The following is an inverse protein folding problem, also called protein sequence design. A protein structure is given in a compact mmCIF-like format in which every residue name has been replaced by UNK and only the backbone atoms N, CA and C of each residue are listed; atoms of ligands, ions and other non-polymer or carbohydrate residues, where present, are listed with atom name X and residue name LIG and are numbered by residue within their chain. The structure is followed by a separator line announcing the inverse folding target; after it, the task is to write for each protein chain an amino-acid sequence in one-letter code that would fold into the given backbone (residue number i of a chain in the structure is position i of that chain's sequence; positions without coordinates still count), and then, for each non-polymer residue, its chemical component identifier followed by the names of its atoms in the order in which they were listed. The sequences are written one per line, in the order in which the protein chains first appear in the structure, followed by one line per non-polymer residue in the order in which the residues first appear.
data_IF_277926166218
#
_entry.id   IF_277926166218
#
_cell.length_a   1.000
_cell.length_b   1.000
_cell.length_c   1.000
_cell.angle_alpha   90.00
_cell.angle_beta   90.00
_cell.angle_gamma   90.00
#
_symmetry.space_group_name_H-M   'P 1'
#
loop_
_entity.id
_entity.type
_entity.pdbx_description
1 polymer ?
#
# COMPACT_ATOMS: atom_id res chain seq x y z
N UNK A 1 1.07 -11.98 6.06
CA UNK A 1 1.49 -10.98 5.57
C UNK A 1 0.99 -10.63 4.14
N UNK A 2 0.47 -9.04 4.10
CA UNK A 2 -0.40 -8.72 3.64
C UNK A 2 0.16 -7.89 2.76
N UNK A 3 0.23 -7.54 1.23
CA UNK A 3 1.02 -6.57 0.04
C UNK A 3 0.07 -5.77 -0.37
N UNK A 4 0.38 -4.20 -0.09
CA UNK A 4 -0.61 -3.39 -1.04
C UNK A 4 0.32 -2.73 -1.45
N UNK A 5 -0.58 -2.66 -3.26
CA UNK A 5 0.03 -2.13 -3.80
C UNK A 5 -1.00 -0.34 -3.92
N UNK A 6 0.00 0.63 -4.24
CA UNK A 6 -1.28 2.07 -3.88
C UNK A 6 -0.75 2.94 -5.17
N UNK A 7 -1.44 2.97 -6.06
CA UNK A 7 -1.22 3.70 -7.42
C UNK A 7 -1.80 5.19 -7.30
N UNK A 8 -1.28 5.93 -6.99
CA UNK A 8 -1.57 7.44 -6.92
C UNK A 8 -1.88 7.72 -8.23
N UNK A 9 -3.32 9.12 -8.22
CA UNK A 9 -3.15 9.59 -9.42
C UNK A 9 -4.40 11.05 -8.95
N UNK A 10 -3.43 12.10 -9.27
CA UNK A 10 -4.24 13.25 -8.94
C UNK A 10 -4.93 13.78 -7.69
N UNK A 11 -6.17 12.97 -7.52
CA UNK A 11 -6.66 13.09 -6.56
C UNK A 11 -7.67 11.68 -5.95
N UNK A 12 -6.86 10.86 -6.29
CA UNK A 12 -7.05 9.21 -5.92
C UNK A 12 -6.00 8.29 -5.73
N UNK A 13 -5.98 7.23 -5.07
CA UNK A 13 -5.69 5.85 -5.04
C UNK A 13 -6.06 4.70 -5.29
N UNK A 14 -5.65 4.28 -5.92
CA UNK A 14 -5.99 2.84 -7.03
C UNK A 14 -5.32 2.11 -6.28
N UNK A 15 -6.02 1.21 -5.52
CA UNK A 15 -5.02 0.41 -3.83
C UNK A 15 -5.72 -1.33 -4.58
N UNK A 16 -4.37 -2.17 -4.18
CA UNK A 16 -4.30 -3.65 -4.87
C UNK A 16 -4.10 -4.37 -3.65
N UNK A 17 -4.83 -5.36 -2.48
CA UNK A 17 -4.43 -5.99 -1.76
C UNK A 17 -4.52 -7.20 -2.00
N UNK A 18 -2.93 -7.64 -1.55
CA UNK A 18 -2.49 -9.44 -1.97
C UNK A 18 -2.13 -10.04 -1.27
N UNK A 19 -2.34 -11.25 -1.45
CA UNK A 19 -1.66 -12.28 -0.21
C UNK A 19 -0.49 -12.41 -0.07
N UNK A 20 0.24 -12.94 0.06
CA UNK A 20 1.84 -13.71 0.65
C UNK A 20 2.60 -14.30 -0.74
N UNK A 21 0.62 -14.95 -1.43
CA UNK A 21 1.44 -16.07 -2.53
C UNK A 21 0.87 -15.02 -4.14
N UNK A 22 0.60 -13.66 -3.97
CA UNK A 22 0.27 -12.99 -5.24
C UNK A 22 -0.82 -12.74 -5.37
N UNK A 23 -1.54 -13.45 -5.19
CA UNK A 23 -3.64 -13.38 -4.92
C UNK A 23 -4.02 -12.33 -4.71
N UNK A 24 -4.75 -11.89 -5.77
CA UNK A 24 -5.95 -10.51 -5.31
C UNK A 24 -6.67 -10.42 -4.69
N UNK A 25 -6.56 -9.93 -3.22
CA UNK A 25 -7.79 -10.16 -2.41
C UNK A 25 -8.94 -9.12 -2.65
N UNK A 26 -8.94 -8.04 -3.09
CA UNK A 26 -9.59 -6.64 -3.32
C UNK A 26 -8.72 -5.87 -4.01
N UNK A 27 -9.55 -4.72 -5.00
CA UNK A 27 -9.05 -3.36 -5.63
C UNK A 27 -9.77 -2.61 -5.29
N UNK A 28 -9.68 -1.08 -5.15
CA UNK A 28 -10.64 -0.30 -4.76
C UNK A 28 -9.66 0.94 -5.22
N UNK A 29 -10.86 1.62 -5.73
CA UNK A 29 -10.27 3.69 -5.87
C UNK A 29 -10.46 4.00 -4.77
N UNK A 30 -9.61 5.05 -3.80
CA UNK A 30 -10.08 5.79 -2.82
C UNK A 30 -9.58 7.11 -2.84
N UNK A 31 -10.74 7.70 -2.78
CA UNK A 31 -10.20 9.25 -2.56
C UNK A 31 -8.95 9.73 -1.84
N UNK A 32 -7.94 10.78 -2.66
CA UNK A 32 -7.12 11.42 -1.36
C UNK A 32 -7.89 12.72 -0.46
N UNK A 33 -8.48 12.23 0.79
CA UNK A 33 -9.07 12.99 1.96
C UNK A 33 -9.03 12.11 3.01
N UNK A 34 -9.45 12.73 4.23
CA UNK A 34 -9.34 11.93 5.46
C UNK A 34 -10.28 10.90 5.32
N UNK A 35 -11.72 11.12 4.79
CA UNK A 35 -12.49 9.72 4.61
C UNK A 35 -11.63 8.67 3.63
N UNK A 36 -10.69 8.61 2.64
CA UNK A 36 -10.32 8.07 1.97
C UNK A 36 -9.27 7.42 2.38
N UNK A 37 -8.33 8.09 3.77
CA UNK A 37 -7.51 7.54 4.54
C UNK A 37 -8.11 6.53 5.29
N UNK A 38 -9.44 6.87 5.87
CA UNK A 38 -10.07 5.76 6.51
C UNK A 38 -10.82 4.11 5.90
N UNK A 39 -11.54 4.88 5.04
CA UNK A 39 -11.35 3.36 4.04
C UNK A 39 -10.38 2.76 3.57
N UNK A 40 -9.17 3.12 3.57
CA UNK A 40 -8.00 2.63 3.20
C UNK A 40 -7.58 1.87 4.51
N UNK A 41 -7.50 2.58 5.89
CA UNK A 41 -7.42 1.60 6.85
C UNK A 41 -8.30 0.29 7.05
N UNK A 42 -9.62 0.45 7.24
CA UNK A 42 -10.43 -0.05 7.19
C UNK A 42 -10.25 -1.46 6.32
N UNK A 43 -10.42 -0.94 5.10
CA UNK A 43 -9.93 -1.79 3.85
C UNK A 43 -8.76 -3.15 4.50
N UNK A 44 -7.77 -2.60 4.72
CA UNK A 44 -6.67 -3.24 4.67
C UNK A 44 -6.88 -4.31 6.59
N UNK A 45 -7.05 -3.68 7.18
CA UNK A 45 -8.18 -4.30 8.52
C UNK A 45 -8.79 -5.72 8.29
N UNK A 46 -9.49 -5.56 7.53
CA UNK A 46 -10.15 -6.95 6.79
C UNK A 46 -9.26 -8.71 6.61
N UNK A 47 -8.29 -7.67 6.18
CA UNK A 47 -6.96 -8.78 5.66
C UNK A 47 -5.58 -9.51 6.99
N UNK A 48 -5.62 -8.19 7.52
CA UNK A 48 -4.26 -8.09 8.49
C UNK A 48 -4.83 -7.84 9.91
N UNK A 49 -4.27 -8.22 10.71
CA UNK A 49 -4.73 -7.89 12.67
C UNK A 49 -3.83 -7.09 12.87
N UNK A 50 -2.33 -6.77 12.77
CA UNK A 50 -1.23 -6.00 12.88
C UNK A 50 -0.73 -5.09 11.59
N UNK A 51 -0.58 -3.98 11.88
CA UNK A 51 -0.15 -3.04 11.14
C UNK A 51 1.59 -3.49 10.27
N UNK A 52 2.06 -4.42 11.39
CA UNK A 52 3.05 -4.80 10.90
C UNK A 52 3.85 -5.46 10.14
N UNK A 53 2.33 -6.57 9.53
CA UNK A 53 1.95 -7.33 9.05
C UNK A 53 1.63 -7.19 7.44
N UNK A 54 1.37 -5.52 7.24
CA UNK A 54 1.31 -5.13 6.08
C UNK A 54 2.80 -4.10 5.72
N UNK A 55 3.02 -4.42 4.11
CA UNK A 55 3.80 -3.97 3.29
C UNK A 55 2.93 -3.01 2.35
N UNK A 56 3.07 -2.21 2.10
CA UNK A 56 2.93 -1.25 1.24
C UNK A 56 3.78 -0.30 0.31
N UNK A 57 3.54 -0.74 -1.17
CA UNK A 57 4.49 -0.12 -2.06
C UNK A 57 3.84 0.88 -2.60
N UNK A 58 3.94 2.16 -2.78
CA UNK A 58 3.55 2.75 -3.44
C UNK A 58 5.00 3.95 -4.07
N UNK A 59 4.76 4.87 -5.24
CA UNK A 59 5.46 5.61 -6.21
C UNK A 59 6.23 6.90 -5.81
N UNK A 60 5.40 7.21 -4.38
CA UNK A 60 6.12 8.43 -4.10
C UNK A 60 6.77 8.28 -2.72
N UNK A 61 7.39 8.97 -2.29
CA UNK A 61 8.22 8.81 -0.82
C UNK A 61 7.70 9.79 0.19
N UNK A 62 6.66 11.14 -0.33
CA UNK A 62 6.18 12.14 0.11
C UNK A 62 5.17 12.11 0.21
N UNK A 63 4.53 13.44 1.04
CA UNK A 63 3.24 13.90 1.35
C UNK A 63 2.56 13.31 2.32
N UNK A 64 1.20 13.14 2.38
CA UNK A 64 0.28 13.49 4.01
C UNK A 64 -0.46 12.31 3.25
N UNK A 65 -0.59 11.32 2.02
CA UNK A 65 -0.95 10.18 2.86
C UNK A 65 -0.17 9.26 2.96
N UNK A 66 1.55 9.33 2.45
CA UNK A 66 2.61 8.74 2.74
C UNK A 66 2.85 8.38 4.57
N UNK A 67 3.03 9.88 4.71
CA UNK A 67 2.74 10.41 6.32
C UNK A 67 1.63 9.85 7.08
N UNK A 68 0.76 9.49 6.57
CA UNK A 68 -0.43 8.69 7.42
C UNK A 68 -0.38 7.22 7.57
N UNK A 69 0.21 6.55 6.46
CA UNK A 69 0.24 5.18 6.14
C UNK A 69 1.60 4.90 7.47
N UNK A 70 2.66 5.89 7.51
CA UNK A 70 3.84 5.24 8.07
C UNK A 70 3.14 4.92 9.43
N UNK A 71 2.66 6.56 9.85
CA UNK A 71 2.13 6.77 11.21
C UNK A 71 1.33 5.60 11.85
N UNK A 72 0.68 4.94 10.84
CA UNK A 72 -0.52 3.89 11.27
C UNK A 72 0.43 2.54 11.40
N UNK A 73 1.72 2.49 11.25
CA UNK A 73 2.30 1.71 11.58
C UNK A 73 2.44 0.65 10.45
N UNK A 74 2.35 0.74 9.41
CA UNK A 74 2.47 0.06 7.80
C UNK A 74 4.05 0.42 7.34
N UNK A 75 4.21 -1.31 6.98
CA UNK A 75 5.76 -0.93 6.20
C UNK A 75 5.50 -0.90 4.85
N UNK A 76 6.27 0.78 4.65
CA UNK A 76 5.35 1.68 3.74
C UNK A 76 7.11 1.76 3.00
N UNK A 77 7.19 1.32 1.39
CA UNK A 77 7.64 1.46 0.88
C UNK A 77 8.00 2.70 -0.47
N UNK A 78 8.45 3.21 -1.00
CA UNK A 78 9.03 4.08 -2.04
C UNK A 78 9.41 3.23 -3.41
N UNK A 79 8.56 3.07 -4.61
CA UNK A 79 8.91 1.75 -5.17
C UNK A 79 8.49 2.60 -6.78
N UNK A 80 9.31 2.13 -7.58
CA UNK A 80 8.77 2.35 -8.92
C UNK A 80 7.83 1.83 -9.45
N UNK A 81 6.19 2.32 -10.24
CA UNK A 81 5.65 1.52 -10.84
C UNK A 81 5.90 0.15 -11.23
N UNK A 82 6.77 0.54 -12.25
CA UNK A 82 7.12 -0.45 -13.06
C UNK A 82 7.85 -1.90 -12.15
N UNK A 83 8.22 -1.63 -10.91
CA UNK A 83 8.52 -2.77 -9.99
C UNK A 83 7.28 -3.62 -9.12
N UNK A 84 6.07 -2.32 -9.37
CA UNK A 84 4.94 -3.32 -8.22
C UNK A 84 4.64 -4.61 -9.09
N UNK A 85 4.47 -5.12 -10.37
CA UNK A 85 4.35 -6.38 -11.30
C UNK A 85 5.42 -7.35 -10.95
N UNK A 86 6.48 -6.91 -10.92
CA UNK A 86 7.76 -7.44 -10.37
C UNK A 86 7.97 -8.02 -9.09
N UNK A 87 7.49 -7.02 -7.56
CA UNK A 87 7.41 -7.29 -6.57
C UNK A 87 6.77 -8.72 -6.69
N UNK A 88 5.66 -9.24 -6.76
CA UNK A 88 4.50 -10.10 -6.93
C UNK A 88 5.15 -11.46 -7.10
N UNK A 89 6.06 -11.61 -8.25
CA UNK A 89 6.81 -12.30 -8.84
C UNK A 89 7.91 -13.19 -7.77
N UNK A 90 8.79 -12.41 -7.40
CA UNK A 90 9.68 -12.34 -6.45
C UNK A 90 10.24 -12.28 -4.95
N UNK A 91 8.96 -11.76 -4.62
CA UNK A 91 8.95 -11.20 -2.89
C UNK A 91 10.06 -10.30 -2.71
N UNK A 92 10.32 -9.41 -4.08
CA UNK A 92 11.45 -8.08 -3.65
C UNK A 92 10.83 -7.17 -3.41
N UNK A 93 11.08 -6.22 -2.71
CA UNK A 93 10.98 -4.61 -2.85
C UNK A 93 12.09 -4.01 -3.65
N UNK A 94 11.29 -3.84 -4.79
CA UNK A 94 12.82 -2.70 -5.53
C UNK A 94 12.60 -1.21 -5.26
N UNK A 95 13.01 -0.87 -4.54
CA UNK A 95 12.44 0.31 -3.28
C UNK A 95 13.38 0.32 -2.09
N UNK A 96 12.85 1.52 -1.35
CA UNK A 96 13.54 2.26 -0.18
C UNK A 96 12.24 2.15 1.19
N UNK A 97 12.54 1.70 1.77
CA UNK A 97 11.37 1.79 3.21
C UNK A 97 11.06 2.96 3.72
N UNK A 98 9.98 3.55 3.73
CA UNK A 98 10.35 5.04 4.13
C UNK A 98 9.25 5.03 5.78
N UNK A 99 10.56 5.80 6.35
CA UNK A 99 10.34 5.91 8.22
C UNK A 99 10.30 6.89 8.32
#
# INVERSE_FOLDING_TARGET
MIFVGNDWASDHHDVCVMDEHGTTLATRRIPENAAGATTMHELIARYAQEPGEVVIGIETDHGMWVTALVAAGYQVYAINPLSVSRYRDRHHVGGHQIR
#
